data_IF_751579854299
#
_entry.id   IF_751579854299
#
_cell.length_a   1.000
_cell.length_b   1.000
_cell.length_c   1.000
_cell.angle_alpha   90.00
_cell.angle_beta   90.00
_cell.angle_gamma   90.00
#
_symmetry.space_group_name_H-M   'P 1'
#
loop_
_entity.id
_entity.type
_entity.pdbx_description
1 polymer ?
#
# COMPACT_ATOMS: atom_id res chain seq x y z
N UNK A 1 7.03 -22.33 -7.16
CA UNK A 1 6.61 -21.54 -6.39
C UNK A 1 6.52 -19.98 -7.55
N UNK A 2 5.26 -19.73 -8.14
CA UNK A 2 5.20 -18.48 -8.88
C UNK A 2 5.24 -17.44 -8.36
N UNK A 3 6.72 -16.48 -8.80
CA UNK A 3 7.09 -15.38 -8.27
C UNK A 3 5.87 -14.21 -8.35
N UNK A 4 5.22 -13.76 -7.56
CA UNK A 4 4.35 -13.19 -6.99
C UNK A 4 4.52 -11.75 -8.01
N UNK A 5 3.39 -11.30 -8.78
CA UNK A 5 3.91 -10.38 -9.60
C UNK A 5 3.29 -9.13 -8.72
N UNK A 6 4.33 -8.08 -8.57
CA UNK A 6 4.17 -6.64 -8.31
C UNK A 6 3.03 -6.16 -8.50
N UNK A 7 2.22 -5.57 -7.69
CA UNK A 7 0.89 -4.78 -8.08
C UNK A 7 0.99 -3.35 -8.44
N UNK A 8 0.59 -3.00 -9.34
CA UNK A 8 0.40 -1.80 -10.00
C UNK A 8 -0.44 -1.02 -9.27
N UNK A 9 0.05 0.23 -8.76
CA UNK A 9 -0.71 1.40 -7.49
C UNK A 9 -0.76 2.48 -8.47
N UNK A 10 -1.83 3.37 -8.65
CA UNK A 10 -1.89 4.49 -8.49
C UNK A 10 -1.44 5.55 -7.08
N UNK A 11 -0.29 6.03 -7.00
CA UNK A 11 0.65 7.41 -6.03
C UNK A 11 -0.48 8.60 -6.22
N UNK A 12 -0.69 8.86 -4.77
CA UNK A 12 -1.37 10.78 -4.70
C UNK A 12 0.09 11.63 -4.46
N UNK A 13 0.62 11.20 -3.04
CA UNK A 13 2.10 12.35 -2.69
C UNK A 13 2.65 10.85 -1.90
N UNK A 14 3.71 11.19 -1.84
CA UNK A 14 4.93 10.71 -0.04
C UNK A 14 4.88 11.51 0.77
N UNK A 15 4.57 11.08 1.95
CA UNK A 15 5.01 12.26 3.15
C UNK A 15 5.09 11.17 4.29
N UNK A 16 5.63 12.27 5.58
CA UNK A 16 6.41 11.68 6.84
C UNK A 16 5.30 11.46 7.74
N UNK A 17 5.33 10.18 8.11
CA UNK A 17 4.60 10.00 9.76
C UNK A 17 5.24 9.29 11.02
N UNK A 18 5.65 9.97 11.81
CA UNK A 18 6.19 9.90 13.18
C UNK A 18 7.57 8.93 12.51
N UNK A 19 7.86 9.79 12.17
CA UNK A 19 9.49 9.38 11.54
C UNK A 19 9.38 8.48 10.65
N UNK A 20 8.15 7.85 10.03
CA UNK A 20 8.13 7.04 8.95
C UNK A 20 7.88 7.38 7.16
N UNK A 21 8.51 6.95 6.37
CA UNK A 21 8.38 7.29 4.79
C UNK A 21 7.02 6.43 4.21
N UNK A 22 6.46 7.44 4.27
CA UNK A 22 4.85 6.36 3.65
C UNK A 22 5.00 7.40 2.27
N UNK A 23 3.97 6.43 1.33
CA UNK A 23 3.18 6.94 0.46
C UNK A 23 1.84 6.84 0.70
N UNK A 24 0.57 7.93 -0.11
CA UNK A 24 -0.16 7.87 -0.33
C UNK A 24 -1.14 7.03 -1.62
N UNK A 25 -1.28 6.51 -1.48
CA UNK A 25 -1.86 5.70 -2.79
C UNK A 25 -3.65 4.91 -2.79
N UNK A 26 -3.74 5.16 -3.54
CA UNK A 26 -5.30 4.09 -4.00
C UNK A 26 -5.14 2.58 -3.93
N UNK A 27 -6.20 2.03 -3.42
CA UNK A 27 -6.53 0.82 -3.00
C UNK A 27 -6.63 -0.33 -4.23
N UNK A 28 -5.81 -1.14 -4.38
CA UNK A 28 -5.56 -1.66 -6.27
C UNK A 28 -6.96 -2.72 -5.97
N UNK A 29 -7.41 -2.98 -5.06
CA UNK A 29 -8.90 -3.87 -4.61
C UNK A 29 -9.37 -3.75 -3.37
N UNK A 30 -10.40 -4.41 -3.24
CA UNK A 30 -11.08 -4.35 -1.90
C UNK A 30 -10.49 -5.63 -1.45
N UNK A 31 -10.20 -4.84 0.06
CA UNK A 31 -9.21 -5.72 1.32
C UNK A 31 -10.28 -6.21 2.40
N UNK A 32 -10.23 -7.12 3.06
CA UNK A 32 -10.79 -7.50 4.54
C UNK A 32 -10.60 -6.37 5.45
N UNK A 33 -8.79 -5.97 5.05
CA UNK A 33 -8.23 -5.57 6.05
C UNK A 33 -6.40 -5.41 6.07
N UNK A 34 -5.47 -4.72 6.59
CA UNK A 34 -3.89 -4.47 6.19
C UNK A 34 -3.30 -5.38 5.90
N UNK A 35 -3.80 -6.56 6.46
CA UNK A 35 -2.89 -7.95 6.65
C UNK A 35 -2.67 -8.57 4.99
N UNK A 36 -3.78 -7.82 4.66
CA UNK A 36 -3.51 -8.53 3.10
C UNK A 36 -2.80 -7.60 2.09
N UNK A 37 -2.41 -6.59 2.67
CA UNK A 37 -1.31 -5.83 1.65
C UNK A 37 0.18 -5.93 2.13
N UNK A 38 0.42 -5.95 3.75
CA UNK A 38 1.35 -6.23 3.93
C UNK A 38 2.33 -7.14 3.87
N UNK A 39 3.52 -7.09 3.19
CA UNK A 39 4.35 -8.10 2.75
C UNK A 39 4.21 -7.91 1.36
N UNK A 40 3.31 -7.34 0.49
CA UNK A 40 3.12 -7.52 -0.74
C UNK A 40 3.89 -6.40 -1.75
N UNK A 41 4.30 -6.87 -3.29
CA UNK A 41 5.07 -6.13 -4.26
C UNK A 41 4.21 -5.20 -4.50
N UNK A 42 4.38 -4.11 -4.45
CA UNK A 42 4.06 -3.05 -5.58
C UNK A 42 4.86 -2.39 -6.10
N UNK A 43 4.34 -1.77 -7.53
CA UNK A 43 4.62 -1.47 -8.38
C UNK A 43 4.91 0.09 -8.73
N UNK A 44 5.46 0.90 -8.06
CA UNK A 44 4.94 2.46 -8.17
C UNK A 44 6.44 3.01 -9.19
N UNK A 45 5.65 3.85 -10.35
CA UNK A 45 6.35 4.24 -11.02
C UNK A 45 7.22 2.93 -11.86
N UNK A 46 8.58 3.08 -12.34
CA UNK A 46 9.87 2.30 -12.17
C UNK A 46 10.10 0.92 -11.09
N UNK A 47 9.66 1.90 -10.13
CA UNK A 47 10.33 1.00 -8.90
C UNK A 47 8.89 -0.08 -8.57
N UNK A 48 9.81 -1.22 -7.83
CA UNK A 48 9.08 -2.08 -7.25
C UNK A 48 9.22 -1.89 -5.63
N UNK A 49 8.68 -1.91 -4.59
CA UNK A 49 8.75 -1.59 -3.27
C UNK A 49 7.72 -2.91 -2.85
N UNK A 50 8.37 -3.23 -1.43
CA UNK A 50 7.64 -4.10 -0.56
C UNK A 50 6.76 -3.41 0.33
N UNK A 51 5.07 -3.74 0.94
CA UNK A 51 4.53 -2.47 1.81
C UNK A 51 4.94 -3.60 3.10
N UNK A 52 5.50 -2.75 4.04
CA UNK A 52 6.33 -3.07 5.20
C UNK A 52 5.20 -2.70 6.54
N UNK A 53 3.79 -1.27 6.68
CA UNK A 53 2.73 -1.04 7.04
C UNK A 53 1.96 -0.48 6.30
N UNK A 54 0.65 -1.06 6.83
CA UNK A 54 -0.68 0.31 6.59
C UNK A 54 -0.85 0.98 7.48
N UNK A 55 -1.24 2.07 7.20
CA UNK A 55 -1.73 3.25 8.43
C UNK A 55 -2.68 3.83 7.69
N UNK A 56 -3.80 3.97 8.01
CA UNK A 56 -5.02 4.26 7.84
C UNK A 56 -5.96 4.93 8.96
N UNK A 57 -6.84 5.99 9.04
CA UNK A 57 -7.71 6.63 10.12
C UNK A 57 -8.74 5.69 10.78
N UNK A 58 -9.29 4.97 9.56
CA UNK A 58 -10.30 3.78 9.90
C UNK A 58 -10.01 2.35 10.22
N UNK A 59 -10.55 1.95 10.84
CA UNK A 59 -10.71 0.24 11.06
C UNK A 59 -11.53 -0.60 10.05
N UNK A 60 -11.51 -1.44 9.73
CA UNK A 60 -12.13 -2.47 8.73
C UNK A 60 -12.02 -2.54 7.46
N UNK A 61 -12.99 -3.16 6.64
CA UNK A 61 -12.83 -3.32 5.54
C UNK A 61 -12.16 -2.41 4.53
N UNK A 62 -11.49 -2.13 3.69
CA UNK A 62 -10.42 -1.03 2.58
C UNK A 62 -11.23 -1.50 0.95
N UNK A 63 -12.42 -0.72 0.76
CA UNK A 63 -12.80 -0.82 -0.46
C UNK A 63 -12.05 -0.02 -1.74
N UNK A 64 -11.73 -0.95 -3.05
CA UNK A 64 -11.48 -0.53 -4.36
C UNK A 64 -11.34 0.74 -4.36
N UNK A 65 -10.27 1.90 -4.75
CA UNK A 65 -10.62 2.89 -5.14
C UNK A 65 -9.88 4.09 -3.56
N UNK A 66 -9.90 3.57 -2.21
CA UNK A 66 -9.88 4.48 -1.30
C UNK A 66 -8.86 5.18 -0.90
N UNK A 67 -8.79 5.81 -0.41
CA UNK A 67 -6.87 6.24 -0.36
C UNK A 67 -6.13 5.29 1.27
N UNK A 68 -5.32 4.91 0.84
CA UNK A 68 -4.34 4.49 2.24
C UNK A 68 -3.17 4.73 2.44
N UNK A 69 -2.26 4.99 3.47
CA UNK A 69 -0.95 5.39 3.51
C UNK A 69 -0.26 3.79 3.54
N UNK A 70 0.97 3.77 2.93
CA UNK A 70 1.49 2.65 3.39
C UNK A 70 3.28 2.65 3.21
N UNK A 71 3.68 2.11 4.47
CA UNK A 71 5.14 2.34 4.36
C UNK A 71 6.02 1.60 3.29
N UNK A 72 6.95 1.88 2.70
CA UNK A 72 7.24 0.96 1.41
C UNK A 72 9.04 0.92 2.23
N UNK A 73 9.33 -0.50 1.68
CA UNK A 73 10.68 -0.66 2.33
C UNK A 73 11.08 -1.38 1.05
#
# INVERSE_FOLDING_TARGET
MAAEQPIEVEVFYRYGHKGRDMIAIRAPSAMSGDAELIGRLLRIGDATHSVRAVARQVSGPIGKGEPLGIEIG
#
